data_IF_281478518018
#
_entry.id   IF_281478518018
#
_cell.length_a   1.000
_cell.length_b   1.000
_cell.length_c   1.000
_cell.angle_alpha   90.00
_cell.angle_beta   90.00
_cell.angle_gamma   90.00
#
_symmetry.space_group_name_H-M   'P 1'
#
loop_
_entity.id
_entity.type
_entity.pdbx_description
1 polymer ?
#
# COMPACT_ATOMS: atom_id res chain seq x y z
N UNK A 1 22.88 8.50 -5.55
CA UNK A 1 22.06 9.31 -4.27
C UNK A 1 20.76 8.84 -4.35
N UNK A 2 19.83 8.75 -3.18
CA UNK A 2 18.54 8.07 -2.84
C UNK A 2 17.57 9.40 -2.19
N UNK A 3 16.64 9.29 -2.90
CA UNK A 3 15.66 10.66 -2.23
C UNK A 3 14.93 9.98 -1.10
N UNK A 4 15.28 10.41 0.24
CA UNK A 4 14.90 9.98 1.55
C UNK A 4 13.47 10.27 2.10
N UNK A 5 12.73 11.29 1.26
CA UNK A 5 11.30 11.24 1.40
C UNK A 5 10.63 10.39 0.79
N UNK A 6 11.26 9.64 -0.12
CA UNK A 6 10.14 8.11 -0.46
C UNK A 6 10.17 7.47 0.59
N UNK A 7 10.95 7.32 1.69
CA UNK A 7 11.03 6.68 2.67
C UNK A 7 10.13 6.81 3.59
N UNK A 8 9.14 7.56 4.14
CA UNK A 8 8.25 7.96 4.60
C UNK A 8 6.94 8.43 4.38
N UNK A 9 6.01 7.78 5.08
CA UNK A 9 4.85 7.19 5.19
C UNK A 9 3.86 8.79 5.51
N UNK A 10 3.22 9.13 4.14
CA UNK A 10 2.33 10.69 4.27
C UNK A 10 1.61 10.53 5.44
N UNK A 11 2.01 12.04 6.42
CA UNK A 11 1.21 12.15 7.97
C UNK A 11 -0.52 11.70 7.01
N UNK A 12 -1.07 11.49 7.88
CA UNK A 12 -2.56 11.38 7.92
C UNK A 12 -2.98 12.54 8.94
N UNK A 13 -3.82 13.34 8.67
CA UNK A 13 -4.94 14.30 9.42
C UNK A 13 -5.27 13.42 10.97
N UNK A 14 -5.12 14.06 11.85
CA UNK A 14 -5.73 14.13 13.22
C UNK A 14 -6.70 13.67 13.47
N UNK A 15 -8.08 13.94 12.47
CA UNK A 15 -9.16 14.38 12.67
C UNK A 15 -9.63 13.28 11.06
N UNK A 16 -9.00 12.48 11.03
CA UNK A 16 -9.00 11.15 9.48
C UNK A 16 -10.15 10.01 10.50
N UNK A 17 -11.40 9.62 9.93
CA UNK A 17 -12.13 9.02 10.09
C UNK A 17 -11.65 7.47 9.81
N UNK A 18 -11.28 6.60 11.44
CA UNK A 18 -11.06 5.22 11.06
C UNK A 18 -12.16 4.60 10.33
N UNK A 19 -11.44 3.48 9.72
CA UNK A 19 -12.43 2.72 8.75
C UNK A 19 -12.17 0.98 9.50
N UNK A 20 -12.80 1.05 10.82
CA UNK A 20 -12.94 -0.32 11.85
C UNK A 20 -13.65 -0.84 10.66
N UNK A 21 -14.18 -1.19 10.10
CA UNK A 21 -14.54 -2.46 8.68
C UNK A 21 -13.80 -2.87 8.13
N UNK A 22 -12.72 -1.84 7.34
CA UNK A 22 -11.87 -2.20 6.60
C UNK A 22 -10.26 -2.69 7.09
N UNK A 23 -10.29 -2.19 8.41
CA UNK A 23 -9.21 -2.45 9.52
C UNK A 23 -9.51 -3.87 10.02
N UNK A 24 -10.80 -4.14 10.24
CA UNK A 24 -10.71 -5.75 10.72
C UNK A 24 -11.19 -6.74 9.15
N UNK A 25 -11.04 -6.16 8.80
CA UNK A 25 -11.06 -7.21 7.05
C UNK A 25 -9.47 -7.74 6.53
N UNK A 26 -8.49 -6.37 6.80
CA UNK A 26 -7.49 -6.60 6.81
C UNK A 26 -6.46 -7.13 7.87
N UNK A 27 -7.22 -7.49 9.10
CA UNK A 27 -6.88 -8.62 10.35
C UNK A 27 -4.97 -8.35 10.34
N UNK A 28 -3.99 -9.03 10.79
CA UNK A 28 -2.58 -9.35 11.29
C UNK A 28 -1.99 -9.37 9.41
N UNK A 29 -1.21 -8.79 9.01
CA UNK A 29 -0.26 -9.20 7.98
C UNK A 29 0.31 -10.31 8.08
N UNK A 30 0.27 -11.45 7.10
CA UNK A 30 0.47 -12.39 7.36
C UNK A 30 1.52 -13.07 6.28
N UNK A 31 2.55 -13.72 6.81
CA UNK A 31 3.94 -14.17 6.11
C UNK A 31 3.67 -14.85 4.54
N UNK A 32 4.39 -13.85 3.76
CA UNK A 32 4.38 -14.53 2.36
C UNK A 32 3.32 -13.74 1.50
N UNK A 33 2.62 -13.06 2.38
CA UNK A 33 1.24 -12.50 1.84
C UNK A 33 1.04 -11.15 0.75
N UNK A 34 0.26 -10.42 0.14
CA UNK A 34 0.72 -9.26 -0.70
C UNK A 34 -1.50 -8.63 0.01
N UNK A 35 -1.06 -7.51 0.39
CA UNK A 35 -2.12 -7.02 0.46
C UNK A 35 -2.25 -5.68 -0.25
N UNK A 36 -3.13 -5.73 -1.58
CA UNK A 36 -3.72 -4.67 -2.63
C UNK A 36 -4.54 -4.02 -1.98
N UNK A 37 -4.57 -2.71 -2.10
CA UNK A 37 -5.37 -1.52 -2.10
C UNK A 37 -5.73 -0.67 -3.36
N UNK A 38 -6.71 -1.02 -4.18
CA UNK A 38 -6.53 -0.03 -5.45
C UNK A 38 -7.75 0.33 -5.38
N UNK A 39 -8.17 1.74 -6.33
CA UNK A 39 -9.28 2.15 -6.61
C UNK A 39 -8.74 3.58 -7.43
N UNK A 40 -9.09 4.61 -8.00
CA UNK A 40 -9.07 5.67 -8.54
C UNK A 40 -8.60 6.94 -7.03
N UNK A 41 -8.00 7.74 -7.93
CA UNK A 41 -7.91 8.98 -6.94
C UNK A 41 -8.56 9.42 -5.95
N UNK A 42 -8.39 9.61 -4.40
CA UNK A 42 -9.21 10.05 -3.59
C UNK A 42 -10.57 8.94 -2.90
N UNK A 43 -10.56 7.89 -3.10
CA UNK A 43 -10.73 6.81 -2.43
C UNK A 43 -9.67 6.61 -0.82
N UNK A 44 -8.96 7.17 -0.25
CA UNK A 44 -8.27 7.00 0.80
C UNK A 44 -7.40 6.12 0.83
N UNK A 45 -6.61 5.18 -0.58
CA UNK A 45 -6.13 4.13 -0.18
C UNK A 45 -4.85 4.49 0.77
N UNK A 46 -3.77 5.17 1.01
CA UNK A 46 -2.52 5.36 1.00
C UNK A 46 -3.04 5.82 2.85
N UNK A 47 -4.36 7.06 3.09
CA UNK A 47 -4.57 6.51 4.43
C UNK A 47 -4.65 5.38 5.42
N UNK A 48 -5.41 4.57 4.14
CA UNK A 48 -5.99 3.35 5.12
C UNK A 48 -5.26 1.88 5.12
N UNK A 49 -4.19 2.34 4.47
CA UNK A 49 -2.45 1.81 4.55
C UNK A 49 -2.21 2.02 5.52
N UNK A 50 -1.86 3.23 6.08
CA UNK A 50 -1.14 4.15 6.93
C UNK A 50 -2.04 3.61 8.12
N UNK A 51 -3.50 4.09 8.31
CA UNK A 51 -4.26 3.88 9.44
C UNK A 51 -4.05 2.47 10.00
N UNK A 52 -4.07 1.48 8.85
CA UNK A 52 -3.88 -0.10 9.10
C UNK A 52 -2.43 -0.46 10.13
N UNK A 53 -1.66 -0.12 9.72
CA UNK A 53 -0.24 -0.01 9.92
C UNK A 53 0.10 0.62 11.24
N UNK A 54 -0.49 1.43 11.52
CA UNK A 54 -0.14 2.19 12.72
C UNK A 54 -0.95 1.54 13.24
N UNK A 55 -2.29 0.67 13.52
CA UNK A 55 -2.85 0.01 14.79
C UNK A 55 -1.92 -0.92 15.12
N UNK A 56 -1.49 -1.59 14.26
CA UNK A 56 -0.79 -3.05 14.81
C UNK A 56 0.29 -2.72 14.95
N UNK A 57 1.01 -1.35 15.77
CA UNK A 57 2.31 -1.39 16.42
C UNK A 57 3.40 -2.08 15.86
N UNK A 58 3.73 -2.16 15.06
CA UNK A 58 4.90 -3.23 14.46
C UNK A 58 5.55 -1.76 13.49
N UNK A 59 6.64 -1.63 13.35
CA UNK A 59 7.84 -1.59 12.39
C UNK A 59 7.55 -1.87 11.32
N UNK A 60 7.41 -1.28 9.89
CA UNK A 60 6.79 -0.87 8.91
C UNK A 60 8.20 0.10 7.54
N UNK A 61 8.03 -0.59 6.72
CA UNK A 61 9.17 0.13 5.85
C UNK A 61 7.99 0.76 4.66
N UNK A 62 8.38 2.13 3.97
CA UNK A 62 7.78 2.83 3.28
C UNK A 62 8.26 2.88 2.00
N UNK A 63 7.48 3.26 0.61
CA UNK A 63 8.02 3.46 -0.19
C UNK A 63 7.10 3.90 -1.54
N UNK A 64 7.29 5.39 -1.26
CA UNK A 64 6.60 5.93 -2.47
C UNK A 64 7.03 6.29 -3.48
N UNK A 65 6.42 5.67 -4.61
CA UNK A 65 6.93 5.63 -5.87
C UNK A 65 6.17 6.74 -6.81
N UNK A 66 7.16 7.14 -7.93
CA UNK A 66 6.86 8.30 -9.13
C UNK A 66 6.96 7.63 -10.17
N UNK A 67 7.26 8.23 -11.56
CA UNK A 67 7.25 7.90 -13.07
C UNK A 67 8.79 7.69 -13.10
N UNK A 68 9.28 8.41 -12.67
CA UNK A 68 11.18 8.07 -12.34
C UNK A 68 11.13 6.62 -11.94
N UNK A 69 10.31 6.35 -11.13
CA UNK A 69 10.88 4.53 -10.96
C UNK A 69 10.42 3.33 -11.65
N UNK A 70 10.26 3.81 -12.68
CA UNK A 70 9.96 2.68 -13.95
C UNK A 70 11.26 2.36 -14.23
N UNK A 71 12.62 2.59 -14.25
CA UNK A 71 13.82 2.33 -14.46
C UNK A 71 14.21 0.69 -13.11
N UNK A 72 14.25 -0.18 -13.70
CA UNK A 72 13.85 -1.70 -13.29
C UNK A 72 15.29 -1.39 -11.98
N UNK A 73 16.61 -1.07 -12.37
CA UNK A 73 17.73 -0.70 -11.34
C UNK A 73 17.56 -0.04 -10.40
N UNK A 74 16.55 1.28 -10.52
CA UNK A 74 16.38 2.63 -9.75
C UNK A 74 15.29 1.66 -8.61
N UNK A 75 14.50 1.32 -9.22
CA UNK A 75 13.77 0.80 -8.78
C UNK A 75 13.82 -0.15 -7.59
N UNK A 76 14.33 -1.85 -8.17
CA UNK A 76 14.91 -2.10 -6.91
C UNK A 76 16.39 -1.89 -6.03
N UNK A 77 16.58 -0.82 -6.45
CA UNK A 77 17.37 0.12 -5.37
C UNK A 77 16.65 0.41 -4.43
N UNK A 78 15.60 1.35 -4.71
CA UNK A 78 15.06 1.72 -4.00
C UNK A 78 14.16 1.12 -2.90
N UNK A 79 13.86 0.14 -3.36
CA UNK A 79 13.03 -1.15 -2.75
C UNK A 79 14.01 -1.86 -1.86
N UNK A 80 15.56 -2.64 -2.42
CA UNK A 80 16.36 -2.76 -1.20
C UNK A 80 16.55 -1.37 0.01
N UNK A 81 16.67 -0.53 -0.29
CA UNK A 81 17.25 0.45 0.36
C UNK A 81 15.86 0.95 1.44
N UNK A 82 14.76 0.71 1.25
CA UNK A 82 13.72 0.87 1.92
C UNK A 82 13.73 -0.46 2.98
N UNK A 83 14.36 -1.51 2.82
CA UNK A 83 13.91 -2.26 3.78
C UNK A 83 15.42 -2.70 5.21
N UNK A 84 16.93 -1.93 4.35
CA UNK A 84 17.74 -1.89 4.78
C UNK A 84 18.75 -1.23 3.85
N UNK A 85 19.79 -0.20 4.74
CA UNK A 85 20.83 0.24 3.76
C UNK A 85 21.71 -0.38 3.14
N UNK A 86 22.28 -1.45 4.41
CA UNK A 86 23.07 -2.75 4.35
C UNK A 86 22.78 -3.65 3.10
N UNK A 87 21.74 -3.57 2.58
CA UNK A 87 21.38 -4.17 1.69
C UNK A 87 21.49 -3.26 -0.06
N UNK A 88 21.57 -2.48 0.24
CA UNK A 88 21.77 -1.43 -1.01
C UNK A 88 22.78 -0.85 -1.54
N UNK A 89 24.08 -0.91 0.12
CA UNK A 89 25.09 -0.59 0.15
C UNK A 89 26.04 -2.09 -0.33
N UNK A 90 26.05 -3.02 0.31
CA UNK A 90 26.22 -4.27 -0.41
C UNK A 90 26.00 -4.94 -1.31
N UNK A 91 25.04 -4.22 -2.08
CA UNK A 91 24.62 -4.70 -3.78
C UNK A 91 25.03 -3.57 -4.55
N UNK A 92 26.58 -4.20 -4.82
CA UNK A 92 27.09 -4.06 -6.27
C UNK A 92 26.44 -4.58 -7.09
N UNK A 93 24.70 -4.46 -7.30
CA UNK A 93 24.40 -5.05 -8.04
C UNK A 93 24.67 -4.66 -9.25
N UNK A 94 25.24 -5.24 -10.45
CA UNK A 94 25.13 -5.01 -11.75
C UNK A 94 23.57 -5.20 -12.75
N UNK A 95 22.60 -6.21 -11.83
CA UNK A 95 21.58 -6.04 -12.55
C UNK A 95 20.23 -5.63 -11.83
N UNK A 96 18.86 -5.45 -12.16
CA UNK A 96 18.34 -5.47 -11.35
C UNK A 96 17.77 -7.25 -10.58
N UNK A 97 18.03 -8.34 -11.35
CA UNK A 97 17.83 -9.12 -11.07
C UNK A 97 18.85 -9.69 -9.90
N UNK A 98 19.78 -9.38 -9.90
CA UNK A 98 20.74 -9.62 -8.88
C UNK A 98 20.27 -8.47 -7.43
N UNK A 99 19.35 -7.13 -7.73
CA UNK A 99 19.19 -6.84 -6.50
C UNK A 99 17.78 -7.60 -6.16
N UNK A 100 17.00 -8.37 -6.83
CA UNK A 100 15.97 -8.99 -6.22
C UNK A 100 16.43 -10.13 -5.52
N UNK A 101 17.22 -11.18 -6.50
CA UNK A 101 17.56 -12.64 -5.29
C UNK A 101 19.04 -12.03 -4.28
N UNK A 102 19.08 -11.02 -3.97
CA UNK A 102 20.19 -10.82 -2.80
C UNK A 102 18.98 -9.56 -1.77
N UNK A 103 18.20 -9.36 -2.31
CA UNK A 103 16.61 -8.92 -1.37
C UNK A 103 16.18 -10.38 -1.23
N UNK A 104 15.54 -11.30 -1.19
CA UNK A 104 15.13 -12.51 -1.30
C UNK A 104 16.12 -13.07 -0.28
N UNK A 105 17.70 -13.47 -0.17
CA UNK A 105 18.40 -14.09 0.23
C UNK A 105 18.33 -13.45 2.08
N UNK A 106 18.81 -12.40 1.63
CA UNK A 106 18.92 -11.05 3.27
C UNK A 106 17.48 -11.12 3.70
N UNK A 107 16.39 -11.25 3.37
CA UNK A 107 15.32 -11.58 4.17
C UNK A 107 14.95 -12.89 4.70
N UNK A 108 15.94 -13.89 3.91
CA UNK A 108 15.77 -15.03 4.54
C UNK A 108 16.61 -15.65 5.35
N UNK A 109 17.80 -15.08 5.33
CA UNK A 109 19.22 -14.70 6.17
C UNK A 109 18.89 -14.09 7.44
N UNK A 110 18.16 -13.19 7.77
CA UNK A 110 17.75 -12.23 8.64
C UNK A 110 17.29 -12.98 9.70
N UNK A 111 17.77 -13.07 10.93
CA UNK A 111 17.61 -13.66 12.29
C UNK A 111 16.43 -13.60 13.20
N UNK A 112 16.09 -12.00 12.97
CA UNK A 112 14.86 -11.44 13.08
C UNK A 112 13.76 -12.42 12.70
N UNK A 113 12.96 -13.40 13.38
CA UNK A 113 12.03 -13.74 13.47
C UNK A 113 10.78 -12.76 12.96
N UNK A 114 11.01 -11.73 13.21
CA UNK A 114 9.62 -11.12 13.45
C UNK A 114 9.07 -10.97 11.95
N UNK A 115 7.85 -10.68 11.52
CA UNK A 115 7.41 -10.37 10.70
C UNK A 115 7.48 -8.55 9.96
N UNK A 116 8.50 -8.66 8.38
CA UNK A 116 8.57 -7.32 7.76
C UNK A 116 7.16 -7.11 7.38
N UNK A 117 7.18 -5.68 7.30
CA UNK A 117 5.93 -4.98 5.88
C UNK A 117 6.77 -4.19 5.30
N UNK A 118 6.26 -3.97 4.26
CA UNK A 118 7.21 -3.28 3.52
C UNK A 118 5.62 -2.35 2.15
N UNK A 119 5.47 -1.21 2.72
CA UNK A 119 4.59 -0.36 1.24
C UNK A 119 5.49 -0.23 0.31
N UNK A 120 4.63 -0.24 -0.95
CA UNK A 120 4.66 0.69 -2.34
C UNK A 120 3.45 1.10 -2.63
N UNK A 121 3.51 2.81 -1.84
CA UNK A 121 2.55 3.36 -2.44
C UNK A 121 2.82 4.04 -3.89
N UNK A 122 1.27 4.64 -4.23
CA UNK A 122 1.24 4.97 -5.62
C UNK A 122 1.74 3.98 -6.68
N UNK A 123 1.75 2.60 -6.66
CA UNK A 123 2.32 1.79 -7.38
C UNK A 123 1.83 1.80 -8.47
N UNK A 124 0.56 2.37 -9.34
CA UNK A 124 0.11 2.97 -10.37
C UNK A 124 1.13 3.64 -11.57
N UNK A 125 2.41 4.11 -11.07
CA UNK A 125 3.38 5.40 -11.37
C UNK A 125 4.28 3.96 -12.55
N UNK A 126 4.64 2.76 -12.13
CA UNK A 126 5.24 1.73 -12.72
C UNK A 126 4.03 1.11 -14.00
N UNK A 127 4.60 1.31 -14.92
CA UNK A 127 3.82 0.79 -16.50
C UNK A 127 4.99 -0.02 -17.32
N UNK A 128 6.28 -0.34 -16.89
CA UNK A 128 6.97 -0.80 -17.62
C UNK A 128 7.25 -2.35 -17.36
N UNK A 129 6.28 -2.79 -18.57
CA UNK A 129 5.89 -4.50 -18.82
C UNK A 129 7.39 -5.08 -18.13
N UNK A 130 8.66 -4.95 -18.88
CA UNK A 130 9.68 -6.40 -18.17
C UNK A 130 9.84 -5.60 -16.28
N UNK A 131 9.51 -4.44 -15.84
CA UNK A 131 9.52 -4.08 -14.65
C UNK A 131 8.31 -4.63 -13.53
N UNK A 132 7.29 -4.86 -14.23
CA UNK A 132 6.01 -5.59 -13.89
C UNK A 132 6.00 -7.40 -13.67
N UNK A 133 6.97 -7.57 -15.11
CA UNK A 133 7.41 -9.04 -14.80
C UNK A 133 8.38 -9.08 -13.55
N UNK A 134 9.69 -8.66 -13.50
CA UNK A 134 10.20 -8.51 -12.36
C UNK A 134 9.84 -8.66 -10.94
N UNK A 135 8.86 -7.56 -10.77
CA UNK A 135 7.94 -7.20 -9.49
C UNK A 135 7.19 -8.66 -8.76
N UNK A 136 6.45 -8.99 -10.56
CA UNK A 136 5.27 -10.67 -10.45
C UNK A 136 6.35 -12.01 -9.96
N UNK A 137 7.86 -12.10 -10.71
CA UNK A 137 8.83 -13.03 -10.25
C UNK A 137 8.84 -12.63 -9.06
N UNK A 138 9.27 -11.78 -8.09
CA UNK A 138 9.32 -11.58 -6.94
C UNK A 138 8.31 -11.96 -5.95
N UNK A 139 7.38 -11.66 -6.23
CA UNK A 139 6.43 -11.89 -5.35
C UNK A 139 5.92 -13.05 -5.11
N UNK A 140 6.19 -14.20 -6.58
CA UNK A 140 6.02 -15.36 -6.32
C UNK A 140 7.23 -16.18 -5.68
N UNK A 141 7.96 -15.81 -5.20
CA UNK A 141 9.34 -16.40 -4.17
C UNK A 141 9.45 -15.07 -2.82
N UNK A 142 8.24 -14.59 -2.73
CA UNK A 142 8.50 -13.83 -1.89
C UNK A 142 8.54 -14.48 -0.24
N UNK A 143 9.56 -13.96 0.44
CA UNK A 143 9.71 -14.81 1.81
C UNK A 143 8.86 -14.42 2.76
N UNK A 144 9.04 -15.97 3.62
CA UNK A 144 7.93 -15.73 4.63
C UNK A 144 8.12 -14.83 5.82
N UNK A 145 8.90 -14.23 6.28
CA UNK A 145 9.14 -12.85 7.00
C UNK A 145 8.71 -11.84 6.41
N UNK A 146 8.35 -11.88 4.86
CA UNK A 146 7.68 -10.61 4.37
C UNK A 146 6.36 -10.07 3.93
N UNK A 147 6.29 -8.91 4.47
CA UNK A 147 4.67 -8.86 4.21
C UNK A 147 4.59 -7.81 2.88
N UNK A 148 3.95 -7.67 1.75
CA UNK A 148 3.88 -6.74 0.95
C UNK A 148 2.57 -5.68 0.63
N UNK A 149 2.89 -4.57 1.43
CA UNK A 149 1.08 -3.69 1.22
C UNK A 149 1.78 -2.62 -0.27
N UNK A 150 0.70 -2.88 -1.15
CA UNK A 150 0.62 -2.10 -3.06
C UNK A 150 -0.49 -1.23 -2.33
N UNK A 151 -0.82 0.35 -2.97
CA UNK A 151 -1.80 0.67 -3.01
C UNK A 151 -1.40 1.10 -4.64
N UNK A 152 -2.45 1.22 -5.24
CA UNK A 152 -2.46 1.35 -6.82
C UNK A 152 -3.84 2.17 -7.41
N UNK A 153 -4.09 3.33 -8.14
CA UNK A 153 -5.03 3.91 -8.96
C UNK A 153 -5.69 2.99 -9.72
N UNK A 154 -5.23 1.54 -10.24
CA UNK A 154 -5.78 0.34 -10.92
C UNK A 154 -5.10 -0.28 -10.10
N UNK A 155 -5.83 -1.84 -11.29
CA UNK A 155 -5.34 -3.23 -10.64
C UNK A 155 -3.95 -3.33 -11.86
N UNK A 156 -2.84 -3.70 -10.88
CA UNK A 156 -1.48 -3.89 -11.47
C UNK A 156 -1.36 -5.48 -12.32
N UNK A 157 -0.61 -5.36 -13.10
CA UNK A 157 -0.17 -6.55 -13.87
C UNK A 157 0.39 -7.51 -12.72
N UNK A 158 0.23 -8.00 -11.94
CA UNK A 158 1.13 -8.56 -10.96
C UNK A 158 0.95 -10.14 -10.77
N UNK A 159 0.12 -10.91 -11.62
CA UNK A 159 -0.61 -12.12 -11.29
C UNK A 159 -1.42 -12.58 -10.10
N UNK A 160 -2.39 -10.97 -10.00
CA UNK A 160 -3.52 -10.97 -8.99
C UNK A 160 -4.40 -12.44 -9.08
N UNK A 161 -5.34 -13.00 -10.05
CA UNK A 161 -5.64 -14.24 -10.20
C UNK A 161 -5.26 -15.24 -9.62
N UNK A 162 -3.99 -15.35 -9.87
CA UNK A 162 -2.48 -16.69 -9.51
C UNK A 162 -2.95 -15.98 -7.63
N UNK A 163 -3.06 -15.30 -7.47
CA UNK A 163 -2.50 -14.83 -5.80
C UNK A 163 -3.78 -15.35 -5.08
N UNK A 164 -4.80 -14.97 -6.20
CA UNK A 164 -6.24 -14.79 -5.27
C UNK A 164 -6.53 -16.56 -5.17
N UNK A 165 -6.87 -17.67 -6.06
CA UNK A 165 -6.44 -19.33 -5.97
C UNK A 165 -5.79 -19.52 -4.73
N UNK A 166 -4.23 -18.67 -4.78
CA UNK A 166 -3.23 -19.48 -3.43
C UNK A 166 -3.53 -18.87 -2.02
N UNK A 167 -4.63 -18.23 -1.57
CA UNK A 167 -4.63 -17.10 -0.65
C UNK A 167 -3.39 -16.61 -0.17
N UNK A 168 -2.79 -16.04 -0.90
CA UNK A 168 -1.99 -15.27 -0.79
C UNK A 168 -1.92 -13.43 -1.37
N UNK A 169 -3.41 -13.14 -1.10
CA UNK A 169 -3.52 -11.70 -1.67
C UNK A 169 -4.98 -11.49 -0.72
N UNK A 170 -4.95 -10.69 -0.08
CA UNK A 170 -5.82 -9.46 0.43
C UNK A 170 -6.29 -8.41 -0.14
N UNK A 171 -7.47 -8.44 -1.00
CA UNK A 171 -7.92 -7.21 -1.67
C UNK A 171 -8.93 -6.58 -1.44
N UNK A 172 -8.49 -5.08 -1.54
CA UNK A 172 -9.46 -3.89 -1.12
C UNK A 172 -9.60 -3.01 -2.40
N UNK A 173 -10.72 -2.81 -3.25
CA UNK A 173 -11.32 -2.64 -4.39
C UNK A 173 -12.07 -1.54 -3.55
N UNK A 174 -12.34 -0.30 -5.14
CA UNK A 174 -13.19 1.12 -5.01
C UNK A 174 -13.71 0.88 -3.93
N UNK A 175 -15.22 -0.09 -4.34
CA UNK A 175 -16.00 -0.36 -4.20
C UNK A 175 -16.30 -0.39 -2.43
N UNK A 176 -15.45 -1.07 -1.71
CA UNK A 176 -15.22 -1.31 -0.53
C UNK A 176 -14.49 -0.07 0.26
N UNK A 177 -14.00 0.55 -0.50
CA UNK A 177 -13.63 2.10 0.02
C UNK A 177 -14.36 3.35 -0.30
N UNK A 178 -15.55 3.13 -0.60
CA UNK A 178 -16.38 3.75 -0.32
C UNK A 178 -17.08 3.63 0.95
N UNK A 179 -16.90 5.40 1.23
CA UNK A 179 -18.15 5.74 2.88
C UNK A 179 -18.86 5.00 2.92
N UNK A 180 -19.41 4.19 3.85
CA UNK A 180 -20.79 4.10 4.24
C UNK A 180 -21.62 5.00 4.95
N UNK A 181 -23.02 5.20 4.77
CA UNK A 181 -23.64 6.32 5.29
C UNK A 181 -22.80 6.74 6.59
N UNK A 182 -23.09 5.91 7.52
CA UNK A 182 -22.13 6.03 8.98
C UNK A 182 -20.57 6.87 8.92
N UNK A 183 -20.11 6.77 8.05
CA UNK A 183 -18.43 6.76 8.19
C UNK A 183 -18.94 8.39 6.86
N UNK A 184 -19.78 8.30 5.65
CA UNK A 184 -20.08 10.14 5.33
C UNK A 184 -19.96 10.90 6.46
N UNK A 185 -21.63 10.71 7.29
CA UNK A 185 -21.99 11.38 8.54
C UNK A 185 -20.46 11.76 9.42
N UNK A 186 -19.53 11.25 10.13
CA UNK A 186 -18.66 11.37 10.68
C UNK A 186 -17.86 11.76 9.92
N UNK A 187 -17.58 11.81 8.92
CA UNK A 187 -16.61 12.82 7.92
C UNK A 187 -17.11 14.61 7.96
N UNK A 188 -18.63 14.00 7.34
CA UNK A 188 -18.73 15.58 7.54
C UNK A 188 -18.72 16.37 8.92
N UNK A 189 -19.55 15.63 9.81
CA UNK A 189 -19.50 16.50 10.93
C UNK A 189 -18.07 16.41 11.84
N UNK A 190 -16.76 15.38 12.06
CA UNK A 190 -16.61 15.36 12.53
C UNK A 190 -14.85 15.71 12.08
N UNK A 191 -14.50 15.23 10.65
CA UNK A 191 -13.63 15.66 9.92
C UNK A 191 -13.43 16.80 9.22
N UNK A 192 -14.94 17.34 8.74
CA UNK A 192 -15.26 18.77 7.89
C UNK A 192 -15.74 19.85 8.91
N UNK A 193 -16.33 19.41 10.34
CA UNK A 193 -16.98 19.94 11.15
C UNK A 193 -18.12 20.83 10.91
N UNK A 194 -18.76 20.41 9.61
CA UNK A 194 -20.03 20.67 9.10
C UNK A 194 -21.46 20.44 10.05
N UNK A 195 -21.96 21.12 10.37
CA UNK A 195 -23.67 20.94 10.74
C UNK A 195 -24.58 21.01 9.94
N UNK A 196 -24.54 19.76 9.41
CA UNK A 196 -25.66 19.50 8.39
C UNK A 196 -26.58 18.54 8.69
N UNK A 197 -27.89 18.97 8.61
CA UNK A 197 -28.99 17.90 8.82
C UNK A 197 -28.79 16.62 8.47
N UNK A 198 -29.71 15.43 8.89
CA UNK A 198 -29.19 14.12 8.43
C UNK A 198 -30.37 13.91 6.97
N UNK A 199 -31.05 14.85 6.68
CA UNK A 199 -31.31 14.72 4.97
C UNK A 199 -30.45 15.35 4.26
N UNK A 200 -29.67 16.13 4.24
CA UNK A 200 -28.55 16.53 3.62
C UNK A 200 -27.61 15.66 4.02
N UNK A 201 -26.87 15.16 4.72
CA UNK A 201 -25.91 14.21 4.44
C UNK A 201 -26.08 12.99 3.83
N UNK A 202 -27.65 12.34 3.75
CA UNK A 202 -28.30 11.61 2.93
C UNK A 202 -28.12 11.51 1.84
N UNK A 203 -28.29 12.78 1.60
CA UNK A 203 -28.60 13.24 -0.13
C UNK A 203 -27.15 13.17 -0.87
N UNK A 204 -26.09 14.36 0.61
CA UNK A 204 -24.73 14.24 -0.14
C UNK A 204 -23.88 12.51 -0.40
N UNK A 205 -24.16 11.52 0.69
CA UNK A 205 -23.98 10.11 0.65
C UNK A 205 -24.16 9.71 -0.93
N UNK A 206 -25.98 9.61 -0.94
CA UNK A 206 -26.32 9.33 -2.28
C UNK A 206 -25.43 9.75 -3.76
N UNK A 207 -25.37 11.01 -3.51
CA UNK A 207 -24.54 11.70 -5.11
C UNK A 207 -23.53 11.68 -4.90
N UNK A 208 -22.66 11.16 -4.30
CA UNK A 208 -21.32 11.57 -4.20
C UNK A 208 -20.74 9.54 -3.95
N UNK A 209 -21.81 8.19 -4.08
CA UNK A 209 -21.73 7.50 -3.92
C UNK A 209 -20.73 7.13 -2.49
N UNK A 210 -20.77 7.72 -2.05
CA UNK A 210 -19.26 7.79 -0.74
C UNK A 210 -17.88 7.85 -1.15
N UNK A 211 -17.49 8.25 -2.16
CA UNK A 211 -16.17 9.09 -2.75
C UNK A 211 -16.00 9.58 -1.39
N UNK A 212 -15.03 9.23 -1.29
CA UNK A 212 -14.15 10.56 0.10
C UNK A 212 -14.24 11.76 -0.04
N UNK A 213 -12.67 11.70 -1.60
CA UNK A 213 -12.53 13.01 -2.06
C UNK A 213 -14.13 14.42 -2.63
N UNK A 214 -15.00 13.30 -3.21
CA UNK A 214 -16.38 14.07 -3.91
C UNK A 214 -16.99 15.04 -2.30
N UNK A 215 -17.13 14.44 -0.63
CA UNK A 215 -17.50 14.70 0.10
C UNK A 215 -16.75 16.08 0.60
N UNK A 216 -15.61 16.21 0.09
CA UNK A 216 -14.90 17.18 0.66
C UNK A 216 -14.65 18.43 -0.42
N UNK A 217 -15.21 18.35 -1.69
CA UNK A 217 -15.79 19.63 -2.77
C UNK A 217 -17.07 19.51 -1.91
#
# INVERSE_FOLDING_TARGET
MLLKTKFYAPPIRDNAIPRQRLLQRLGSPQPGQVTLIHAPAGYGKTTLAKQWLDTLGNPYYWLSLDPQDNEPQRFWRYVCAALGPDIADKAQAQSAEDHIIKLINYCQDCASKTLQVLVMDDFHCIQESHLMEQVSWFLDRLPRNLHIVITSRCLPQIHVPRRRVRHQLIEIAAQELCFQSTESERFLQQTLRLNLPADTIHALHNQTEGWAAALQL
#
